data_IF_518904670344
#
_entry.id   IF_518904670344
#
_cell.length_a   1.000
_cell.length_b   1.000
_cell.length_c   1.000
_cell.angle_alpha   90.00
_cell.angle_beta   90.00
_cell.angle_gamma   90.00
#
_symmetry.space_group_name_H-M   'P 1'
#
loop_
_entity.id
_entity.type
_entity.pdbx_description
1 polymer ?
#
# COMPACT_ATOMS: atom_id res chain seq x y z
N UNK A 1 18.38 -25.01 21.79
CA UNK A 1 18.67 -23.92 21.80
C UNK A 1 18.27 -22.76 21.03
N UNK A 2 17.15 -22.19 20.56
CA UNK A 2 16.42 -21.19 20.75
C UNK A 2 17.01 -19.93 20.51
N UNK A 3 16.29 -19.57 19.23
CA UNK A 3 15.72 -18.04 18.98
C UNK A 3 16.67 -16.98 18.24
N UNK A 4 16.36 -16.42 16.90
CA UNK A 4 16.26 -15.42 17.18
C UNK A 4 15.26 -14.67 16.40
N UNK A 5 14.22 -13.57 16.91
CA UNK A 5 12.59 -13.27 16.35
C UNK A 5 12.82 -13.12 14.93
N UNK A 6 11.81 -13.34 14.01
CA UNK A 6 11.20 -12.37 13.25
C UNK A 6 10.51 -11.24 13.91
N UNK A 7 11.56 -10.79 14.26
CA UNK A 7 11.42 -8.81 14.44
C UNK A 7 9.79 -8.40 13.88
N UNK A 8 8.97 -8.89 14.84
CA UNK A 8 7.21 -8.62 14.65
C UNK A 8 6.96 -7.40 14.70
N UNK A 9 7.10 -6.64 12.99
CA UNK A 9 6.56 -5.51 13.03
C UNK A 9 5.46 -4.99 13.41
N UNK A 10 5.46 -3.76 14.09
CA UNK A 10 4.70 -3.18 14.45
C UNK A 10 3.81 -3.24 14.05
N UNK A 11 2.08 -3.53 14.74
CA UNK A 11 1.12 -3.42 14.05
C UNK A 11 0.63 -2.07 13.65
N UNK A 12 -0.04 -1.95 12.79
CA UNK A 12 -0.58 -0.46 12.40
C UNK A 12 -2.12 -0.61 12.43
N UNK A 13 -2.11 0.52 13.19
CA UNK A 13 -4.00 0.96 13.54
C UNK A 13 -4.96 0.29 12.21
N UNK A 14 -6.07 -0.20 12.13
CA UNK A 14 -6.42 -0.56 11.12
C UNK A 14 -7.36 0.33 10.21
N UNK A 15 -7.59 1.19 10.58
CA UNK A 15 -8.35 2.63 9.92
C UNK A 15 -7.17 3.52 9.22
N UNK A 16 -6.17 3.66 10.07
CA UNK A 16 -4.78 4.08 9.70
C UNK A 16 -4.23 3.46 8.02
N UNK A 17 -4.59 2.19 8.38
CA UNK A 17 -3.78 1.29 7.70
C UNK A 17 -4.81 1.40 6.17
N UNK A 18 -5.63 1.06 6.54
CA UNK A 18 -7.16 1.44 5.57
C UNK A 18 -7.10 2.46 4.68
N UNK A 19 -6.90 3.87 5.26
CA UNK A 19 -7.18 5.00 4.66
C UNK A 19 -5.52 4.97 4.18
N UNK A 20 -4.35 4.13 4.27
CA UNK A 20 -3.31 4.32 3.62
C UNK A 20 -3.63 3.50 1.85
N UNK A 21 -3.68 2.28 2.37
CA UNK A 21 -4.32 1.17 1.30
C UNK A 21 -4.91 1.51 0.08
N UNK A 22 -5.51 2.43 0.88
CA UNK A 22 -6.73 3.31 -0.22
C UNK A 22 -7.88 2.33 -0.60
N UNK A 23 -9.12 2.81 -1.24
CA UNK A 23 -10.38 2.32 -1.60
C UNK A 23 -10.81 0.86 -2.27
N UNK A 24 -9.61 0.53 -3.51
CA UNK A 24 -9.56 -0.44 -3.98
C UNK A 24 -9.09 -1.81 -3.30
N UNK A 25 -9.19 -1.48 -2.03
CA UNK A 25 -8.36 -2.54 -1.16
C UNK A 25 -9.60 -3.63 -0.89
N UNK A 26 -9.68 -4.44 -0.79
CA UNK A 26 -10.59 -5.60 -0.22
C UNK A 26 -9.55 -6.63 0.43
N UNK A 27 -10.07 -7.11 1.52
CA UNK A 27 -9.59 -7.93 2.47
C UNK A 27 -10.42 -8.81 2.80
N UNK A 28 -10.32 -10.45 3.11
CA UNK A 28 -11.26 -11.22 3.66
C UNK A 28 -11.80 -10.67 4.81
N UNK A 29 -12.99 -11.66 5.42
CA UNK A 29 -13.50 -11.52 7.00
C UNK A 29 -12.47 -12.30 7.50
N UNK A 30 -12.27 -12.08 8.17
CA UNK A 30 -11.08 -13.41 9.27
C UNK A 30 -11.98 -14.09 9.89
N UNK A 31 -12.08 -15.75 9.61
CA UNK A 31 -12.88 -17.04 9.52
C UNK A 31 -13.25 -17.39 8.46
N UNK A 32 -13.60 -16.54 7.48
CA UNK A 32 -14.28 -16.72 5.72
C UNK A 32 -13.31 -17.73 5.23
N UNK A 33 -13.85 -18.28 4.27
CA UNK A 33 -13.32 -19.24 3.29
C UNK A 33 -12.81 -18.45 2.04
N UNK A 34 -11.92 -18.85 1.25
CA UNK A 34 -10.73 -18.06 0.26
C UNK A 34 -10.59 -18.84 -0.27
N UNK A 35 -9.69 -18.45 -1.58
CA UNK A 35 -9.60 -18.92 -2.56
C UNK A 35 -8.08 -18.68 -2.97
N UNK A 36 -7.18 -19.23 -2.32
CA UNK A 36 -5.71 -18.29 -2.70
C UNK A 36 -4.99 -19.22 -4.26
N UNK A 37 -4.65 -18.35 -5.11
CA UNK A 37 -4.00 -18.55 -5.95
C UNK A 37 -2.58 -18.65 -5.97
N UNK A 38 -1.51 -19.37 -6.08
CA UNK A 38 -0.15 -19.23 -5.85
C UNK A 38 0.60 -18.42 -7.00
N UNK A 39 0.20 -18.65 -8.20
CA UNK A 39 0.05 -17.63 -9.95
C UNK A 39 0.28 -16.11 -9.01
N UNK A 40 -0.92 -15.80 -8.52
CA UNK A 40 -1.09 -14.46 -8.24
C UNK A 40 -0.56 -13.92 -7.15
N UNK A 41 0.09 -14.80 -6.44
CA UNK A 41 1.04 -14.60 -5.06
C UNK A 41 2.29 -14.26 -6.07
N UNK A 42 2.58 -15.16 -6.45
CA UNK A 42 4.14 -14.95 -7.50
C UNK A 42 4.03 -13.86 -8.21
N UNK A 43 3.04 -13.65 -8.91
CA UNK A 43 3.26 -12.35 -9.55
C UNK A 43 3.04 -11.08 -8.61
N UNK A 44 3.11 -10.97 -7.38
CA UNK A 44 3.21 -10.19 -6.35
C UNK A 44 4.80 -10.00 -5.91
N UNK A 45 5.77 -11.27 -6.63
CA UNK A 45 7.05 -11.33 -5.75
C UNK A 45 8.18 -10.61 -6.59
N UNK A 46 9.54 -10.40 -5.77
CA UNK A 46 10.58 -9.65 -6.09
C UNK A 46 10.62 -10.38 -7.49
N UNK A 47 10.69 -11.04 -7.44
CA UNK A 47 11.09 -12.13 -8.84
C UNK A 47 10.17 -13.60 -9.18
N UNK A 48 10.47 -13.96 -10.52
CA UNK A 48 9.44 -15.06 -10.87
C UNK A 48 9.98 -15.80 -9.81
N UNK A 49 9.02 -16.69 -9.42
CA UNK A 49 9.34 -18.19 -8.19
C UNK A 49 9.62 -19.90 -9.26
N UNK A 50 10.94 -20.08 -9.00
CA UNK A 50 10.78 -21.60 -9.39
C UNK A 50 9.92 -22.50 -9.18
N UNK A 51 8.52 -22.67 -9.19
CA UNK A 51 7.37 -23.81 -8.87
C UNK A 51 8.51 -25.07 -9.07
N UNK A 52 8.62 -25.36 -10.12
CA UNK A 52 9.11 -26.97 -9.86
C UNK A 52 9.69 -27.85 -9.20
N UNK A 53 9.84 -27.01 -8.40
CA UNK A 53 11.22 -27.64 -6.87
C UNK A 53 10.41 -27.84 -5.76
N UNK A 54 8.79 -27.38 -6.04
CA UNK A 54 8.06 -27.60 -5.11
C UNK A 54 7.04 -28.89 -5.18
N UNK A 55 7.23 -29.57 -6.34
CA UNK A 55 5.90 -31.06 -7.14
C UNK A 55 6.06 -31.80 -5.63
N UNK A 56 4.55 -31.94 -6.13
CA UNK A 56 4.14 -33.61 -4.93
C UNK A 56 4.75 -34.38 -6.09
N UNK A 57 4.62 -35.51 -5.30
CA UNK A 57 4.72 -36.84 -5.94
C UNK A 57 4.34 -37.20 -7.41
N UNK A 58 3.28 -36.65 -7.77
CA UNK A 58 2.59 -36.60 -9.44
C UNK A 58 2.84 -35.41 -10.08
N UNK A 59 4.36 -34.69 -9.73
CA UNK A 59 4.72 -33.38 -10.85
C UNK A 59 3.55 -32.42 -11.34
N UNK A 60 2.40 -32.30 -10.51
CA UNK A 60 1.14 -30.96 -10.66
C UNK A 60 1.23 -30.72 -9.13
N UNK A 61 1.50 -29.08 -9.11
CA UNK A 61 1.44 -28.51 -8.14
C UNK A 61 -0.16 -28.05 -8.11
N UNK A 62 -1.29 -28.04 -7.38
CA UNK A 62 -2.52 -27.47 -7.31
C UNK A 62 -2.48 -25.68 -7.58
N UNK A 63 -3.31 -25.77 -8.79
CA UNK A 63 -3.36 -24.05 -8.82
C UNK A 63 -3.99 -23.37 -8.42
N UNK A 64 -4.54 -23.74 -7.24
CA UNK A 64 -5.78 -23.33 -6.47
C UNK A 64 -5.78 -23.82 -5.10
N UNK A 65 -5.99 -23.39 -3.97
CA UNK A 65 -6.34 -23.39 -2.56
C UNK A 65 -7.41 -23.61 -2.27
N UNK A 66 -8.49 -24.00 -1.36
CA UNK A 66 -9.46 -23.66 -0.33
C UNK A 66 -8.84 -23.36 0.98
N UNK A 67 -9.23 -22.32 1.31
CA UNK A 67 -8.51 -21.61 2.74
C UNK A 67 -9.57 -21.11 3.38
N UNK A 68 -9.01 -21.10 5.19
CA UNK A 68 -9.77 -20.10 5.28
C UNK A 68 -9.24 -19.39 5.98
N UNK A 69 -9.38 -17.97 5.87
CA UNK A 69 -8.72 -16.87 6.66
C UNK A 69 -8.33 -16.73 7.84
N UNK A 70 -7.76 -16.92 8.46
CA UNK A 70 -7.35 -17.07 10.15
C UNK A 70 -6.84 -15.94 10.87
N UNK A 71 -5.94 -15.08 10.27
CA UNK A 71 -5.95 -14.02 10.68
C UNK A 71 -5.32 -12.74 9.76
N UNK A 72 -5.65 -12.02 10.23
CA UNK A 72 -5.03 -10.54 9.17
C UNK A 72 -4.25 -9.53 9.86
N UNK A 73 -3.44 -9.33 9.46
CA UNK A 73 -2.42 -8.22 10.56
C UNK A 73 -1.80 -7.33 9.07
N UNK A 74 -2.09 -5.95 10.15
CA UNK A 74 -1.74 -4.47 9.40
C UNK A 74 -0.43 -4.00 9.83
N UNK A 75 0.29 -4.00 8.56
CA UNK A 75 1.76 -3.71 8.86
C UNK A 75 2.23 -2.34 7.95
N UNK A 76 3.01 -2.11 7.73
CA UNK A 76 3.73 -1.02 7.09
C UNK A 76 5.53 -1.18 6.63
N UNK A 77 5.94 -1.01 6.13
CA UNK A 77 7.39 -1.65 5.78
C UNK A 77 8.20 -0.31 6.26
N UNK A 78 9.37 -0.27 7.09
CA UNK A 78 9.80 0.73 8.22
C UNK A 78 10.60 1.80 7.29
N UNK A 79 11.05 1.31 5.97
CA UNK A 79 12.11 1.91 5.03
C UNK A 79 11.07 3.50 4.03
N UNK A 80 10.47 2.38 3.67
CA UNK A 80 9.51 2.89 2.28
C UNK A 80 7.80 3.39 3.14
N UNK A 81 7.52 2.74 4.09
CA UNK A 81 6.60 3.59 4.51
C UNK A 81 4.66 2.70 3.74
N UNK A 82 5.81 1.86 2.59
CA UNK A 82 4.37 1.32 2.06
C UNK A 82 3.59 0.26 3.00
N UNK A 83 1.99 -0.02 2.66
CA UNK A 83 1.51 -0.49 4.01
C UNK A 83 1.38 -2.22 3.06
N UNK A 84 1.04 -3.33 3.48
CA UNK A 84 0.77 -4.28 3.33
C UNK A 84 0.29 -5.19 4.59
N UNK A 85 -0.57 -6.11 4.38
CA UNK A 85 -1.26 -6.77 5.16
C UNK A 85 -0.83 -8.27 4.87
N UNK A 86 -0.59 -8.63 6.58
CA UNK A 86 -0.21 -10.27 6.15
C UNK A 86 -1.69 -11.16 6.75
N UNK A 87 -1.71 -12.11 5.80
CA UNK A 87 -2.97 -12.86 5.74
C UNK A 87 -2.60 -14.18 6.21
N UNK A 88 -2.98 -15.04 7.20
CA UNK A 88 -3.10 -16.27 7.70
C UNK A 88 -3.59 -16.87 7.30
N UNK A 89 -3.52 -18.19 6.44
CA UNK A 89 -4.72 -18.77 5.85
C UNK A 89 -4.44 -20.33 6.23
N UNK A 90 -5.81 -21.13 6.67
CA UNK A 90 -5.27 -22.44 7.31
C UNK A 90 -5.82 -23.09 5.70
N UNK A 91 -5.46 -24.02 5.21
CA UNK A 91 -5.74 -24.93 4.29
C UNK A 91 -7.12 -26.10 4.45
N UNK A 92 -8.30 -26.10 4.07
CA UNK A 92 -9.25 -26.49 3.46
C UNK A 92 -9.21 -28.19 3.05
N UNK A 93 -9.19 -29.23 3.79
CA UNK A 93 -9.48 -30.39 2.93
C UNK A 93 -10.77 -30.80 2.67
N UNK A 94 -11.76 -30.31 2.94
CA UNK A 94 -13.46 -30.72 2.68
C UNK A 94 -14.00 -29.13 2.43
N UNK A 95 -14.47 -28.88 1.33
CA UNK A 95 -15.48 -27.74 0.68
C UNK A 95 -16.56 -27.93 1.67
N UNK A 96 -17.08 -26.56 2.49
CA UNK A 96 -18.32 -27.09 3.43
C UNK A 96 -19.31 -27.65 2.55
N UNK A 97 -20.95 -28.15 3.01
CA UNK A 97 -21.86 -28.31 2.26
C UNK A 97 -22.48 -27.22 1.85
N UNK A 98 -23.13 -27.58 0.63
CA UNK A 98 -23.11 -26.02 0.35
C UNK A 98 -24.16 -25.18 1.10
N UNK A 99 -23.58 -23.98 1.43
CA UNK A 99 -24.25 -23.02 2.23
C UNK A 99 -26.25 -22.84 1.92
N UNK A 100 -26.89 -23.34 2.50
CA UNK A 100 -28.35 -22.65 2.32
C UNK A 100 -28.53 -21.13 2.53
N UNK A 101 -28.96 -20.25 1.30
CA UNK A 101 -29.06 -19.37 0.68
C UNK A 101 -29.19 -17.80 2.13
N UNK A 102 -28.82 -18.59 3.76
CA UNK A 102 -29.49 -17.68 4.35
C UNK A 102 -28.23 -17.55 5.79
N UNK A 103 -27.06 -18.11 5.09
CA UNK A 103 -26.16 -17.32 6.39
C UNK A 103 -25.08 -16.60 5.21
N UNK A 104 -25.46 -15.71 4.31
CA UNK A 104 -24.81 -14.38 3.82
C UNK A 104 -24.96 -13.34 4.83
N UNK A 105 -24.67 -13.54 6.07
CA UNK A 105 -24.67 -12.14 6.39
C UNK A 105 -23.39 -11.17 5.50
N UNK A 106 -23.66 -11.13 4.71
CA UNK A 106 -22.66 -9.95 4.18
C UNK A 106 -23.97 -8.85 4.30
N UNK A 107 -23.45 -8.80 5.77
CA UNK A 107 -22.98 -7.17 6.09
C UNK A 107 -21.60 -7.00 5.67
N UNK A 108 -21.31 -6.59 4.57
CA UNK A 108 -20.13 -5.53 4.38
C UNK A 108 -20.44 -4.53 4.86
N UNK A 109 -20.27 -4.92 6.34
CA UNK A 109 -20.18 -3.22 7.57
C UNK A 109 -19.16 -2.58 6.53
N UNK A 110 -19.78 -1.74 5.80
CA UNK A 110 -18.83 -0.61 5.49
C UNK A 110 -18.64 -0.19 7.11
N UNK A 111 -17.56 -0.37 6.81
CA UNK A 111 -16.65 0.17 8.20
C UNK A 111 -17.40 1.63 8.51
N UNK A 112 -18.48 1.59 9.25
CA UNK A 112 -19.30 2.98 9.63
C UNK A 112 -18.20 4.06 10.12
N UNK A 113 -17.28 4.68 9.19
CA UNK A 113 -16.49 5.36 9.43
C UNK A 113 -15.95 5.86 10.85
N UNK A 114 -17.12 6.10 11.83
CA UNK A 114 -17.01 6.10 13.06
C UNK A 114 -16.90 7.85 13.47
N UNK A 115 -16.55 8.86 12.00
CA UNK A 115 -16.18 9.91 12.63
C UNK A 115 -14.62 9.94 12.06
N UNK A 116 -14.34 9.34 11.16
CA UNK A 116 -12.74 9.06 10.80
C UNK A 116 -13.32 9.91 9.40
N UNK A 117 -11.68 10.78 9.26
CA UNK A 117 -11.71 11.40 7.73
C UNK A 117 -10.52 11.79 7.23
N UNK A 118 -10.28 10.84 6.10
CA UNK A 118 -8.85 10.78 5.68
C UNK A 118 -8.75 11.70 4.01
N UNK A 119 -8.14 12.75 3.88
CA UNK A 119 -7.79 13.20 2.69
C UNK A 119 -6.02 13.11 2.02
N UNK A 120 -6.30 12.49 0.31
CA UNK A 120 -5.07 12.43 0.20
C UNK A 120 -4.29 13.53 -0.92
N UNK A 121 -3.49 13.94 -0.82
CA UNK A 121 -2.91 15.10 -1.68
C UNK A 121 -1.81 14.23 -2.51
N UNK A 122 -1.52 14.33 -4.06
CA UNK A 122 -1.05 14.06 -4.45
C UNK A 122 0.27 15.65 -4.23
N UNK A 123 1.97 15.00 -4.41
CA UNK A 123 2.98 16.03 -4.30
C UNK A 123 2.94 16.63 -5.38
N UNK A 124 2.99 17.88 -5.44
CA UNK A 124 3.49 18.67 -6.47
C UNK A 124 5.29 18.99 -6.64
N UNK A 125 5.58 19.50 -7.63
CA UNK A 125 7.03 19.55 -7.96
C UNK A 125 7.53 20.69 -6.30
N UNK A 126 6.63 21.52 -6.28
CA UNK A 126 6.75 22.73 -5.37
C UNK A 126 5.73 21.93 -4.10
N UNK A 127 5.76 21.28 -3.78
CA UNK A 127 6.14 20.67 -2.12
C UNK A 127 7.02 20.38 -2.15
N UNK A 128 7.78 19.05 -3.29
CA UNK A 128 8.67 18.20 -2.84
C UNK A 128 10.29 18.74 -2.76
N UNK A 129 9.97 20.33 -3.19
CA UNK A 129 11.49 21.03 -3.23
C UNK A 129 12.35 21.35 -2.21
N UNK A 130 13.38 21.74 -1.49
CA UNK A 130 14.45 21.77 -0.76
C UNK A 130 13.84 23.66 -1.01
N UNK A 131 13.15 23.79 -0.14
CA UNK A 131 12.93 25.22 0.04
C UNK A 131 11.46 25.95 -0.15
N UNK A 132 10.24 25.23 -0.54
CA UNK A 132 8.95 25.44 -0.09
C UNK A 132 8.60 25.03 0.83
N UNK A 133 7.26 25.60 1.52
CA UNK A 133 6.34 24.64 2.71
C UNK A 133 5.42 23.61 1.49
N UNK A 134 4.54 23.08 2.28
CA UNK A 134 3.18 22.04 1.37
C UNK A 134 1.77 22.92 1.64
N UNK A 135 1.42 22.76 0.08
CA UNK A 135 0.24 23.35 0.23
C UNK A 135 -0.87 22.54 0.52
N UNK A 136 -1.23 22.96 2.04
CA UNK A 136 -2.73 22.10 2.16
C UNK A 136 -3.94 22.85 1.26
N UNK A 137 -4.59 21.20 0.69
CA UNK A 137 -5.97 21.62 0.02
C UNK A 137 -7.11 22.12 1.17
N UNK A 138 -7.73 23.13 0.55
CA UNK A 138 -8.67 23.92 1.70
C UNK A 138 -9.63 23.02 2.95
N UNK A 139 -10.20 21.66 1.79
CA UNK A 139 -10.96 20.81 2.55
C UNK A 139 -10.32 20.23 3.33
N UNK A 140 -9.03 20.03 2.92
CA UNK A 140 -8.43 19.06 4.73
C UNK A 140 -8.15 19.68 5.47
N UNK A 141 -7.92 21.03 5.32
CA UNK A 141 -7.72 21.91 6.26
C UNK A 141 -9.06 22.71 7.33
N UNK A 142 -9.55 22.64 6.82
CA UNK A 142 -11.20 22.78 7.45
C UNK A 142 -11.67 21.24 8.11
N UNK A 143 -11.36 20.28 7.57
CA UNK A 143 -12.12 18.35 8.24
C UNK A 143 -11.37 18.21 8.97
N UNK A 144 -10.10 18.11 8.58
CA UNK A 144 -9.37 16.95 9.54
C UNK A 144 -8.03 17.98 10.38
N UNK A 145 -7.68 18.88 10.24
CA UNK A 145 -6.81 19.89 11.28
C UNK A 145 -7.71 20.41 11.91
N UNK A 146 -7.31 20.68 13.68
CA UNK A 146 -7.92 21.72 14.36
C UNK A 146 -8.27 23.50 13.56
N UNK A 147 -9.33 23.51 14.51
CA UNK A 147 -9.89 25.29 13.47
C UNK A 147 -8.63 26.06 13.79
N UNK A 148 -8.42 26.52 12.81
CA UNK A 148 -7.42 27.65 12.94
C UNK A 148 -8.17 29.14 13.06
N UNK A 149 -7.00 29.89 14.39
CA UNK A 149 -7.94 31.00 14.12
C UNK A 149 -7.50 32.27 13.48
N UNK A 150 -8.76 32.27 12.83
CA UNK A 150 -8.22 33.64 11.72
C UNK A 150 -8.80 34.99 11.76
N UNK A 151 -8.90 35.14 13.08
CA UNK A 151 -8.69 36.81 13.97
C UNK A 151 -7.76 36.93 13.44
N UNK A 152 -6.42 36.44 14.09
CA UNK A 152 -5.05 36.60 13.82
C UNK A 152 -4.26 37.07 13.00
N UNK A 153 -3.45 37.60 12.70
CA UNK A 153 -2.87 38.50 11.77
C UNK A 153 -1.19 37.82 11.80
N UNK A 154 -0.68 36.94 10.75
CA UNK A 154 -1.07 35.84 9.97
C UNK A 154 -1.58 34.40 11.33
N UNK A 155 -3.09 34.22 10.74
CA UNK A 155 -3.32 32.91 11.32
C UNK A 155 -2.79 31.94 11.47
N UNK A 156 -2.46 31.29 12.40
CA UNK A 156 -1.20 30.39 12.60
C UNK A 156 -1.35 29.56 13.73
N UNK A 157 -1.30 28.32 14.03
CA UNK A 157 -0.79 26.84 14.41
C UNK A 157 -0.03 26.12 14.37
N UNK A 158 0.17 25.18 15.90
CA UNK A 158 1.24 23.96 15.38
C UNK A 158 0.24 22.75 15.21
N UNK A 159 0.81 22.17 14.57
CA UNK A 159 0.62 20.82 14.29
C UNK A 159 0.90 19.68 14.68
N UNK A 160 0.57 19.16 15.37
CA UNK A 160 1.15 17.29 16.04
C UNK A 160 0.89 16.30 15.23
N UNK A 161 1.17 15.75 14.26
CA UNK A 161 0.82 14.82 13.50
C UNK A 161 1.89 13.40 13.90
N UNK A 162 1.41 12.03 13.63
CA UNK A 162 1.93 10.88 13.62
C UNK A 162 2.07 10.30 12.94
N UNK A 163 3.45 9.81 11.93
CA UNK A 163 3.50 8.72 11.33
C UNK A 163 2.79 7.74 11.31
N UNK A 164 3.09 6.38 9.99
CA UNK A 164 2.09 5.06 10.23
C UNK A 164 3.25 4.33 11.08
N UNK A 165 4.35 4.96 11.75
CA UNK A 165 4.99 4.06 12.77
C UNK A 165 5.13 4.59 14.26
N UNK A 166 4.40 5.63 14.31
CA UNK A 166 3.97 6.34 15.11
C UNK A 166 4.91 7.09 15.82
N UNK A 167 5.68 7.92 14.88
CA UNK A 167 6.75 8.75 15.08
C UNK A 167 6.17 10.43 15.17
N UNK A 168 6.12 10.95 16.06
CA UNK A 168 5.63 12.02 16.12
C UNK A 168 6.60 13.72 15.34
N UNK A 169 5.38 14.37 14.66
CA UNK A 169 5.78 15.06 13.63
C UNK A 169 5.18 16.48 14.10
N UNK A 170 5.74 17.33 14.46
CA UNK A 170 5.60 18.82 14.56
C UNK A 170 5.66 19.80 12.94
N UNK A 171 4.62 20.26 12.65
CA UNK A 171 3.92 21.31 11.36
C UNK A 171 3.77 22.52 11.88
N UNK A 172 4.33 23.57 11.99
CA UNK A 172 3.53 25.29 11.69
C UNK A 172 2.75 25.40 10.20
N UNK A 173 1.16 25.17 10.59
CA UNK A 173 0.35 25.67 9.83
C UNK A 173 -0.19 26.90 9.92
N UNK A 174 0.25 27.81 8.39
CA UNK A 174 -0.08 29.23 8.35
C UNK A 174 -1.01 29.37 7.36
N UNK A 175 -1.80 30.45 7.58
CA UNK A 175 -2.86 30.88 6.33
C UNK A 175 -2.70 31.55 5.54
N UNK A 176 -1.92 31.76 4.73
CA UNK A 176 -1.27 33.14 4.22
C UNK A 176 -0.87 32.77 2.81
N UNK A 177 0.30 34.00 2.13
CA UNK A 177 0.90 34.09 0.94
C UNK A 177 -0.43 34.62 -0.05
N UNK A 178 0.13 35.03 -1.05
CA UNK A 178 -1.14 35.84 -2.06
C UNK A 178 -1.54 35.01 -3.20
N UNK A 179 -2.43 34.77 -3.94
CA UNK A 179 -3.58 34.42 -2.95
C UNK A 179 -3.69 33.34 -1.43
N UNK A 180 -4.11 33.65 -0.39
CA UNK A 180 -4.42 33.39 0.73
C UNK A 180 -4.67 31.74 0.83
N UNK A 181 -3.78 30.81 0.94
CA UNK A 181 -3.84 29.43 1.56
C UNK A 181 -3.48 28.89 2.12
N UNK A 182 -3.76 27.63 2.69
CA UNK A 182 -3.22 27.08 3.98
C UNK A 182 -2.10 26.48 3.42
N UNK A 183 -1.08 25.99 4.30
CA UNK A 183 0.56 25.83 4.11
C UNK A 183 1.01 25.49 5.04
N UNK A 184 1.62 23.99 5.11
CA UNK A 184 2.81 23.72 6.51
C UNK A 184 4.13 23.99 5.89
N UNK A 185 4.31 24.62 7.29
CA UNK A 185 6.10 25.82 6.83
C UNK A 185 6.90 25.17 7.67
N UNK A 186 7.22 25.37 9.15
CA UNK A 186 8.16 24.88 9.64
C UNK A 186 7.80 23.37 9.98
N UNK A 187 8.97 22.62 9.76
CA UNK A 187 8.98 21.11 9.69
C UNK A 187 8.54 20.39 8.48
N UNK A 188 8.03 20.72 7.62
CA UNK A 188 8.16 20.03 6.44
C UNK A 188 9.31 19.68 5.55
N UNK A 189 10.04 20.85 5.56
CA UNK A 189 11.41 20.54 4.51
C UNK A 189 12.11 18.90 5.39
N UNK A 190 12.12 19.00 6.95
CA UNK A 190 12.82 18.12 7.77
C UNK A 190 11.32 16.71 7.35
N UNK A 191 10.75 16.87 7.68
CA UNK A 191 9.92 15.67 7.51
C UNK A 191 9.60 15.02 5.84
N UNK A 192 10.07 15.75 4.62
CA UNK A 192 10.09 15.62 3.42
C UNK A 192 11.17 14.73 3.31
N UNK A 193 12.34 15.49 3.46
CA UNK A 193 13.77 14.82 3.30
C UNK A 193 13.78 13.54 4.25
N UNK A 194 13.46 13.48 5.49
CA UNK A 194 13.40 12.14 6.18
C UNK A 194 12.75 11.35 5.53
N UNK A 195 11.76 11.31 5.15
CA UNK A 195 10.68 10.48 4.50
C UNK A 195 11.10 10.44 3.00
N UNK A 196 12.06 11.53 2.20
CA UNK A 196 12.51 10.97 0.89
C UNK A 196 11.42 11.33 -0.06
N UNK A 197 10.36 12.41 -0.12
CA UNK A 197 9.94 12.26 -0.83
C UNK A 197 9.90 13.05 -1.56
N UNK A 198 9.01 12.65 -2.94
CA UNK A 198 9.55 13.79 -4.51
C UNK A 198 8.10 14.14 -4.95
N UNK A 199 8.01 14.39 -5.72
CA UNK A 199 6.74 14.97 -6.66
C UNK A 199 6.23 13.28 -7.22
N UNK A 200 4.58 13.58 -7.09
CA UNK A 200 3.86 12.49 -7.39
C UNK A 200 3.92 11.77 -6.48
N UNK A 201 4.37 11.27 -5.12
CA UNK A 201 4.35 10.61 -4.22
C UNK A 201 2.86 10.93 -3.38
N UNK A 202 2.01 10.77 -2.96
CA UNK A 202 0.62 11.49 -1.95
C UNK A 202 0.95 11.13 -0.40
N UNK A 203 0.58 11.95 0.15
CA UNK A 203 -0.18 12.27 1.65
C UNK A 203 -1.55 12.12 1.94
N UNK A 204 -1.40 11.12 2.67
CA UNK A 204 -2.63 10.89 3.75
C UNK A 204 -2.88 11.06 4.86
N UNK A 205 -3.69 12.07 4.84
CA UNK A 205 -4.12 13.08 5.84
C UNK A 205 -5.16 12.00 6.73
N UNK A 206 -5.32 11.84 8.27
CA UNK A 206 -6.08 11.24 8.59
C UNK A 206 -6.33 12.03 10.01
N UNK A 207 -7.88 12.35 10.41
CA UNK A 207 -7.86 12.22 11.77
C UNK A 207 -8.92 11.15 11.82
N UNK A 208 -8.00 10.18 13.33
CA UNK A 208 -9.05 9.24 13.40
C UNK A 208 -10.60 9.14 13.94
N UNK A 209 -10.74 8.17 14.87
CA UNK A 209 -12.37 8.58 15.50
C UNK A 209 -11.81 9.20 17.18
N UNK A 210 -10.79 9.08 17.27
CA UNK A 210 -9.90 9.41 18.74
C UNK A 210 -9.59 10.75 18.54
N UNK A 211 -9.99 11.72 17.21
CA UNK A 211 -9.45 13.31 17.10
C UNK A 211 -7.85 13.20 17.09
N UNK A 212 -7.18 11.92 16.71
CA UNK A 212 -5.44 12.20 16.27
C UNK A 212 -5.64 11.79 14.88
N UNK A 213 -4.73 12.94 14.92
CA UNK A 213 -3.79 13.47 13.48
C UNK A 213 -2.83 12.27 13.36
N UNK A 214 -2.83 11.88 12.24
CA UNK A 214 -2.23 11.01 11.63
C UNK A 214 -1.71 11.12 9.94
N UNK A 215 -0.45 10.85 8.99
CA UNK A 215 0.28 11.12 7.98
C UNK A 215 0.82 9.86 7.54
N UNK A 216 0.00 8.91 6.35
CA UNK A 216 0.62 8.13 5.93
C UNK A 216 1.50 8.80 4.28
N UNK A 217 1.63 7.99 3.57
CA UNK A 217 2.54 8.18 2.45
C UNK A 217 1.77 7.02 0.98
N UNK A 218 1.71 7.39 0.48
CA UNK A 218 1.48 6.33 -0.78
C UNK A 218 3.16 6.82 -1.76
N UNK A 219 3.70 5.80 -2.32
CA UNK A 219 4.88 5.82 -3.25
C UNK A 219 4.30 6.22 -4.30
N UNK A 220 4.82 6.96 -5.02
CA UNK A 220 4.73 6.98 -6.90
C UNK A 220 5.31 5.71 -7.49
N UNK A 221 4.07 5.00 -7.60
CA UNK A 221 4.88 3.86 -8.65
C UNK A 221 5.40 4.85 -9.85
N UNK A 222 6.76 4.17 -10.26
CA UNK A 222 6.90 4.55 -11.89
C UNK A 222 6.16 3.95 -13.19
N UNK A 223 5.13 3.96 -13.26
CA UNK A 223 4.57 3.26 -14.70
C UNK A 223 5.59 4.00 -15.80
N UNK A 224 6.66 3.33 -15.90
CA UNK A 224 8.29 2.99 -17.17
C UNK A 224 7.05 3.14 -18.66
N UNK A 225 5.76 4.35 -18.78
CA UNK A 225 5.30 4.36 -19.92
C UNK A 225 6.72 4.25 -21.12
N UNK A 226 7.13 2.71 -21.02
CA UNK A 226 7.79 2.18 -22.22
C UNK A 226 6.97 1.22 -22.53
N UNK A 227 5.82 1.07 -23.28
CA UNK A 227 5.38 0.18 -23.88
C UNK A 227 6.94 -0.16 -24.99
N UNK A 228 6.68 -1.12 -25.85
CA UNK A 228 7.14 -1.59 -27.21
C UNK A 228 7.11 -0.35 -27.85
N UNK A 229 6.74 0.63 -28.56
CA UNK A 229 6.40 0.97 -29.79
C UNK A 229 6.96 -0.05 -31.01
N UNK A 230 6.15 -1.03 -31.14
CA UNK A 230 6.72 -1.71 -32.25
C UNK A 230 6.11 -0.79 -33.52
N UNK A 231 6.90 -0.11 -33.68
CA UNK A 231 6.62 0.20 -35.39
C UNK A 231 6.81 -0.93 -36.49
N UNK A 232 6.24 -0.97 -37.27
CA UNK A 232 5.24 -1.78 -38.08
C UNK A 232 6.92 -2.41 -39.54
N UNK A 233 7.66 -3.08 -39.64
CA UNK A 233 8.26 -3.23 -40.65
C UNK A 233 7.69 -3.49 -42.45
N UNK A 234 7.41 -3.16 -43.01
CA UNK A 234 6.77 -3.53 -43.84
C UNK A 234 6.78 -4.49 -44.64
N UNK A 235 6.06 -5.38 -45.39
CA UNK A 235 6.52 -7.14 -46.06
C UNK A 235 7.13 -7.29 -46.25
N UNK A 236 7.75 -8.25 -46.34
CA UNK A 236 8.39 -9.22 -47.51
C UNK A 236 8.65 -10.81 -47.20
N UNK A 237 8.99 -11.85 -47.98
CA UNK A 237 8.42 -12.99 -47.24
C UNK A 237 9.96 -14.13 -47.45
N UNK A 238 10.13 -15.24 -46.80
CA UNK A 238 10.43 -16.35 -46.09
C UNK A 238 11.37 -16.45 -46.31
N UNK A 239 12.09 -16.85 -44.94
CA UNK A 239 13.49 -17.90 -44.79
C UNK A 239 13.50 -18.75 -43.35
N UNK A 240 13.64 -19.57 -43.50
CA UNK A 240 14.20 -20.51 -42.46
C UNK A 240 14.54 -20.29 -41.39
N UNK A 241 14.86 -20.85 -40.36
CA UNK A 241 15.82 -21.82 -39.16
C UNK A 241 15.48 -21.03 -37.73
N UNK A 242 15.32 -21.35 -36.66
CA UNK A 242 15.72 -21.61 -35.26
C UNK A 242 15.99 -20.16 -34.42
N UNK A 243 15.00 -19.91 -33.53
CA UNK A 243 14.47 -18.81 -32.76
C UNK A 243 14.14 -19.60 -31.14
N UNK A 244 15.63 -19.05 -30.57
CA UNK A 244 15.91 -18.61 -29.47
C UNK A 244 14.85 -17.66 -28.93
N UNK A 245 14.26 -18.31 -27.55
CA UNK A 245 12.89 -17.45 -27.11
C UNK A 245 13.85 -17.20 -25.91
N UNK A 246 14.26 -15.71 -26.14
CA UNK A 246 14.47 -14.85 -24.85
C UNK A 246 13.61 -13.84 -24.29
N UNK A 247 12.90 -14.29 -23.70
CA UNK A 247 11.30 -13.48 -23.07
C UNK A 247 11.91 -12.09 -22.04
N UNK A 248 11.95 -11.23 -22.30
CA UNK A 248 12.91 -10.34 -21.69
C UNK A 248 11.66 -10.17 -20.41
N UNK A 249 12.14 -9.70 -19.34
CA UNK A 249 11.59 -9.17 -17.81
C UNK A 249 11.42 -7.86 -18.24
N UNK A 250 9.68 -7.87 -17.31
CA UNK A 250 8.88 -7.15 -17.36
C UNK A 250 8.92 -7.12 -15.52
N UNK A 251 9.42 -5.46 -15.52
CA UNK A 251 9.58 -5.13 -14.09
C UNK A 251 8.76 -4.12 -13.62
N UNK A 252 7.86 -4.81 -12.56
CA UNK A 252 6.63 -3.41 -12.41
C UNK A 252 7.28 -3.32 -11.06
N UNK A 253 6.06 -1.99 -10.38
CA UNK A 253 5.93 -2.25 -8.77
C UNK A 253 6.47 -1.78 -7.97
N UNK A 254 7.52 -0.99 -7.84
CA UNK A 254 8.17 0.03 -6.75
C UNK A 254 9.33 0.74 -6.98
N UNK A 255 9.46 1.77 -6.41
CA UNK A 255 10.82 2.75 -6.74
C UNK A 255 12.12 2.04 -6.43
N UNK A 256 12.20 0.52 -5.74
CA UNK A 256 13.39 -0.62 -5.23
C UNK A 256 12.11 -1.35 -5.88
N UNK A 257 12.42 -2.80 -5.70
CA UNK A 257 11.89 -3.85 -5.44
C UNK A 257 11.39 -4.50 -4.07
N UNK A 258 11.84 -3.27 -3.43
CA UNK A 258 11.78 -3.31 -1.44
C UNK A 258 10.31 -3.78 -1.28
N UNK A 259 8.76 -3.58 -2.22
CA UNK A 259 7.93 -3.45 -1.82
C UNK A 259 7.42 -5.16 -1.82
N UNK A 260 8.12 -5.52 -3.22
CA UNK A 260 7.31 -6.89 -3.37
C UNK A 260 7.79 -7.95 -2.12
N UNK A 261 7.11 -9.27 -2.17
CA UNK A 261 6.59 -10.38 -1.39
C UNK A 261 8.30 -11.49 -2.00
N UNK A 262 9.07 -11.73 -1.24
CA UNK A 262 10.23 -12.36 -0.92
C UNK A 262 9.70 -13.51 -1.99
N UNK A 263 10.26 -13.98 -3.30
CA UNK A 263 10.52 -15.33 -3.48
C UNK A 263 10.63 -16.59 -2.33
N UNK A 264 10.94 -16.82 -1.43
CA UNK A 264 11.04 -17.64 -0.89
C UNK A 264 9.87 -17.74 0.49
N UNK A 265 9.07 -16.51 0.49
CA UNK A 265 7.48 -16.80 0.96
C UNK A 265 6.73 -17.31 0.51
N UNK A 266 6.48 -16.75 -1.41
CA UNK A 266 5.61 -17.70 -2.32
C UNK A 266 6.01 -19.24 -2.08
N UNK A 267 7.46 -19.90 -2.20
CA UNK A 267 7.47 -20.90 -2.51
C UNK A 267 7.14 -21.56 -0.90
N UNK A 268 7.44 -21.31 0.39
CA UNK A 268 6.94 -21.63 1.52
C UNK A 268 5.43 -21.90 1.65
N UNK A 269 4.84 -20.55 1.01
CA UNK A 269 3.03 -20.93 1.20
C UNK A 269 2.74 -21.88 0.57
N UNK A 270 3.58 -22.33 -1.07
CA UNK A 270 3.12 -23.46 -1.55
C UNK A 270 3.32 -24.51 -1.10
N UNK A 271 4.86 -24.61 -0.57
CA UNK A 271 4.69 -26.03 0.38
C UNK A 271 3.89 -26.64 1.71
N UNK A 272 3.37 -25.40 2.12
CA UNK A 272 2.29 -25.67 3.45
C UNK A 272 0.51 -25.63 3.06
N UNK A 273 0.44 -25.11 2.05
CA UNK A 273 -0.58 -25.45 0.94
C UNK A 273 -0.95 -26.52 0.32
#
# INVERSE_FOLDING_TARGET
MAINASTELPAVDPQVWHACAGTATKLPAVGSLVWYFPQGHAEQASSSPDFPTVSAADGRLPFLFLCRAAAIGFHADPDTDEVFARIVLEPCSTPPPPLSPEASSSSVEELDDGGAVAFVKVLTQSDANNGGGFSVPRFCAESIFPPLDMSADPPVQNLTIRDIHGKVWTFRQIYGGVPRRHLLTTGWSRFSNAKKLIAGDSLVFIKNRDHRLCVGIRRASRFSARGPQASLPPAAAPRKERFEVNVGAGHGSSRNDRGRVPVEVVVEALRLA
#
